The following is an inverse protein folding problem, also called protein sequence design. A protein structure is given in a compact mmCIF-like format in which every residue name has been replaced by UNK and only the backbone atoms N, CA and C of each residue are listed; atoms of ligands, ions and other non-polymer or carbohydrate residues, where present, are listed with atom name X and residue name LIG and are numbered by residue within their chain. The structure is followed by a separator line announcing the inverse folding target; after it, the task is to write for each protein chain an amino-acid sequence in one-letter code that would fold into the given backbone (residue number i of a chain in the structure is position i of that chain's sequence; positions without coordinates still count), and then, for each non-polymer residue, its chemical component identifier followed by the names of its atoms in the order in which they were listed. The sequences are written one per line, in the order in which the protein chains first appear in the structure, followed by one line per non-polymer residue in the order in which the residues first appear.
data_IF_431820676794
#
_entry.id   IF_431820676794
#
_cell.length_a   1.000
_cell.length_b   1.000
_cell.length_c   1.000
_cell.angle_alpha   90.00
_cell.angle_beta   90.00
_cell.angle_gamma   90.00
#
_symmetry.space_group_name_H-M   'P 1'
#
loop_
_entity.id
_entity.type
_entity.pdbx_description
1 polymer ?
#
# COMPACT_ATOMS: atom_id res chain seq x y z
N UNK A 1 -12.12 -5.67 8.38
CA UNK A 1 -12.33 -5.40 6.77
C UNK A 1 -12.93 -5.86 6.11
N UNK A 2 -14.14 -4.60 5.93
CA UNK A 2 -15.08 -4.57 5.56
C UNK A 2 -15.43 -4.17 4.09
N UNK A 3 -14.42 -3.17 3.67
CA UNK A 3 -14.44 -2.84 2.19
C UNK A 3 -13.38 -3.07 1.77
N UNK A 4 -12.98 -2.91 0.31
CA UNK A 4 -12.37 -3.42 -0.71
C UNK A 4 -11.11 -2.97 -0.33
N UNK A 5 -10.91 -1.32 -0.41
CA UNK A 5 -10.32 -0.55 0.03
C UNK A 5 -9.54 -0.39 1.36
N UNK A 6 -9.95 -1.18 2.81
CA UNK A 6 -9.26 -1.72 3.78
C UNK A 6 -8.41 -3.15 3.53
N UNK A 7 -9.08 -3.54 2.65
CA UNK A 7 -8.54 -5.04 2.46
C UNK A 7 -6.92 -4.67 1.56
N UNK A 8 -7.45 -4.03 0.58
CA UNK A 8 -6.21 -3.48 -0.31
C UNK A 8 -4.74 -2.69 0.52
N UNK A 9 -5.46 -1.87 1.36
CA UNK A 9 -4.69 -1.64 2.35
C UNK A 9 -4.15 -2.22 3.58
N UNK A 10 -4.37 -3.08 3.88
CA UNK A 10 -3.87 -4.57 4.29
C UNK A 10 -3.19 -5.38 4.32
N UNK A 11 -3.13 -5.69 2.86
CA UNK A 11 -2.24 -6.58 2.20
C UNK A 11 -0.91 -5.16 1.70
N UNK A 12 -1.28 -4.33 1.31
CA UNK A 12 -0.51 -3.15 0.72
C UNK A 12 0.64 -2.87 2.21
N UNK A 13 0.26 -2.41 3.51
CA UNK A 13 0.98 -2.08 4.90
C UNK A 13 1.80 -3.31 4.80
N UNK A 14 1.03 -4.49 5.03
CA UNK A 14 1.79 -6.13 5.17
C UNK A 14 3.33 -6.20 3.77
N UNK A 15 2.91 -6.32 2.74
CA UNK A 15 3.75 -6.30 2.13
C UNK A 15 4.72 -5.20 2.35
N UNK A 16 5.08 -4.17 2.30
CA UNK A 16 5.71 -2.56 2.49
C UNK A 16 6.28 -2.83 3.92
N UNK A 17 5.93 -3.41 4.97
CA UNK A 17 6.64 -4.12 6.03
C UNK A 17 7.30 -4.77 5.82
N UNK A 18 7.19 -6.05 5.09
CA UNK A 18 8.08 -7.27 4.66
C UNK A 18 8.97 -7.05 3.72
N UNK A 19 9.06 -6.24 2.71
CA UNK A 19 9.58 -5.78 1.72
C UNK A 19 10.86 -4.84 2.19
N UNK A 20 10.77 -4.22 3.43
CA UNK A 20 11.58 -3.64 4.51
C UNK A 20 12.19 -4.23 5.77
N UNK A 21 11.63 -5.59 4.92
CA UNK A 21 12.44 -6.47 6.54
C UNK A 21 11.73 -6.17 7.66
N UNK A 22 10.81 -5.72 8.05
CA UNK A 22 10.19 -5.06 9.14
C UNK A 22 11.19 -4.31 10.06
N UNK A 23 11.84 -3.55 9.44
CA UNK A 23 12.65 -2.30 9.36
C UNK A 23 11.78 -1.54 10.32
N UNK A 24 11.79 -0.48 11.07
CA UNK A 24 11.24 0.22 12.46
C UNK A 24 11.99 1.56 11.81
N UNK A 25 13.22 1.64 10.87
CA UNK A 25 13.61 3.06 10.10
C UNK A 25 12.57 3.49 8.92
N UNK A 26 12.67 4.45 9.28
CA UNK A 26 11.58 5.43 7.86
C UNK A 26 12.52 5.45 6.68
N UNK A 27 13.71 5.27 6.90
CA UNK A 27 14.75 5.96 5.45
C UNK A 27 14.70 4.71 5.04
N UNK A 28 15.00 3.51 5.88
CA UNK A 28 14.91 2.16 5.17
C UNK A 28 13.93 1.40 4.28
N UNK A 29 12.49 1.86 5.17
CA UNK A 29 11.67 1.27 4.20
C UNK A 29 11.14 2.59 3.18
N UNK A 30 11.64 3.42 3.10
CA UNK A 30 11.35 4.60 1.69
C UNK A 30 12.53 4.05 0.25
N UNK A 31 13.93 3.69 1.58
CA UNK A 31 14.83 3.56 0.13
C UNK A 31 14.51 1.72 -0.32
N UNK A 32 13.85 0.82 0.69
CA UNK A 32 13.19 -0.59 0.00
C UNK A 32 12.10 -0.34 -0.83
N UNK A 33 11.14 0.39 -0.28
CA UNK A 33 10.03 0.57 -1.76
C UNK A 33 10.59 1.59 -3.03
N UNK A 34 11.56 2.47 -2.96
CA UNK A 34 12.18 2.98 -4.41
C UNK A 34 12.55 1.79 -4.89
N UNK A 35 13.75 1.08 -4.32
CA UNK A 35 14.12 -0.10 -5.08
C UNK A 35 12.90 -1.31 -5.50
N UNK A 36 11.74 -1.23 -4.95
CA UNK A 36 10.68 -2.56 -5.15
C UNK A 36 10.15 -1.99 -6.61
N UNK A 37 9.88 -0.54 -6.59
CA UNK A 37 9.01 -0.19 -7.76
C UNK A 37 10.08 0.12 -8.53
N UNK A 38 10.80 0.23 -8.83
CA UNK A 38 12.17 0.20 -9.90
C UNK A 38 12.27 -0.87 -10.56
N UNK A 39 12.06 -2.10 -9.77
CA UNK A 39 12.41 -3.42 -9.90
C UNK A 39 11.04 -4.32 -10.06
N UNK A 40 9.71 -3.79 -10.02
CA UNK A 40 8.67 -3.89 -9.91
C UNK A 40 8.25 -5.66 -9.69
N UNK A 41 9.24 -5.33 -8.07
CA UNK A 41 9.10 -6.31 -7.01
C UNK A 41 7.93 -6.60 -6.62
N UNK A 42 7.70 -8.01 -6.41
CA UNK A 42 6.51 -8.62 -6.03
C UNK A 42 6.77 -9.14 -4.60
N UNK A 43 6.00 -8.61 -3.79
CA UNK A 43 5.65 -9.12 -2.41
C UNK A 43 4.45 -9.41 -1.91
N UNK A 44 4.24 -10.63 -1.66
CA UNK A 44 3.07 -11.69 -1.31
C UNK A 44 2.38 -11.48 -2.44
N UNK A 45 1.30 -10.93 -2.07
CA UNK A 45 0.30 -10.69 -3.07
C UNK A 45 -0.15 -9.15 -4.02
N UNK A 46 1.01 -8.87 -3.42
CA UNK A 46 0.87 -7.51 -4.43
C UNK A 46 2.28 -7.31 -5.48
N UNK A 47 2.06 -6.43 -6.29
CA UNK A 47 3.46 -5.87 -7.22
C UNK A 47 3.59 -4.17 -7.15
N UNK A 48 4.62 -4.01 -6.64
CA UNK A 48 4.90 -2.48 -6.95
C UNK A 48 5.16 -1.71 -8.58
N UNK A 49 4.21 -0.97 -8.90
CA UNK A 49 4.46 -0.42 -9.83
C UNK A 49 5.03 0.67 -10.56
N UNK A 50 4.84 1.57 -9.84
CA UNK A 50 4.98 3.13 -10.08
C UNK A 50 5.25 4.40 -9.05
N UNK A 51 5.87 5.00 -8.77
CA UNK A 51 5.91 6.08 -7.75
C UNK A 51 6.08 7.52 -8.26
N UNK A 52 5.52 8.63 -7.38
CA UNK A 52 5.49 9.65 -7.61
C UNK A 52 5.77 10.72 -6.38
N UNK A 53 5.57 11.68 -6.71
CA UNK A 53 5.75 12.66 -5.60
C UNK A 53 4.78 14.13 -6.22
N UNK A 54 3.92 14.62 -5.15
CA UNK A 54 3.15 16.09 -6.13
C UNK A 54 2.57 16.68 -4.30
N UNK A 55 2.80 17.97 -4.44
CA UNK A 55 2.68 18.93 -3.00
C UNK A 55 0.89 18.82 -3.42
N UNK A 56 0.43 19.10 -2.17
CA UNK A 56 -1.36 19.39 -2.18
C UNK A 56 -1.30 20.61 -1.32
N UNK A 57 -1.98 21.66 -2.18
CA UNK A 57 -2.43 22.43 -1.44
C UNK A 57 -3.06 22.55 -1.09
N UNK A 58 -3.02 22.91 0.62
CA UNK A 58 -3.58 22.33 2.13
C UNK A 58 -4.32 24.06 2.13
N UNK A 59 -5.39 24.87 1.01
CA UNK A 59 -5.69 26.16 1.45
C UNK A 59 -5.92 26.92 2.70
N UNK A 60 -5.98 26.16 3.99
CA UNK A 60 -6.18 26.23 5.02
C UNK A 60 -5.00 26.36 6.18
N UNK A 61 -3.93 25.78 5.93
CA UNK A 61 -2.62 25.93 6.85
C UNK A 61 -1.19 26.75 6.08
N UNK A 62 -0.50 27.55 6.10
CA UNK A 62 0.68 27.63 5.11
C UNK A 62 1.65 26.96 4.80
N UNK A 63 1.52 25.72 4.87
CA UNK A 63 2.73 24.55 4.44
C UNK A 63 1.89 23.83 3.59
N UNK A 64 2.44 23.52 1.91
CA UNK A 64 2.59 22.47 1.66
C UNK A 64 3.09 21.30 1.78
N UNK A 65 2.01 20.30 2.05
CA UNK A 65 2.11 18.92 2.71
C UNK A 65 2.94 17.78 0.79
N UNK A 66 4.02 17.93 1.01
CA UNK A 66 4.46 16.71 -0.32
C UNK A 66 3.50 15.20 -0.05
N UNK A 67 3.48 14.86 -0.55
CA UNK A 67 2.82 13.24 -0.88
C UNK A 67 3.48 12.44 -1.75
N UNK A 68 3.96 11.14 -1.29
CA UNK A 68 4.51 9.82 -1.93
C UNK A 68 2.95 9.35 -1.93
N UNK A 69 2.98 9.08 -4.08
CA UNK A 69 1.60 8.02 -4.01
C UNK A 69 2.40 6.71 -4.82
N UNK A 70 2.48 5.96 -4.14
CA UNK A 70 2.85 4.58 -5.21
C UNK A 70 1.76 3.62 -5.54
N UNK A 71 2.09 3.31 -6.77
CA UNK A 71 0.93 2.56 -7.49
C UNK A 71 0.93 0.71 -7.14
N UNK A 72 0.04 0.08 -6.82
CA UNK A 72 0.35 -1.34 -7.01
C UNK A 72 -0.92 -2.10 -7.49
N UNK A 73 -0.52 -3.26 -7.61
CA UNK A 73 -1.38 -4.67 -8.69
C UNK A 73 -1.40 -5.87 -7.83
N UNK A 74 -2.18 -6.64 -8.25
CA UNK A 74 -2.25 -7.99 -7.54
C UNK A 74 -1.10 -8.86 -8.06
N UNK A 75 -0.09 -9.54 -7.58
CA UNK A 75 0.36 -10.23 -8.05
C UNK A 75 0.36 -11.34 -9.11
N UNK A 76 1.26 -11.91 -9.85
CA UNK A 76 0.46 -12.97 -11.11
C UNK A 76 -0.05 -13.89 -10.39
N UNK A 77 0.12 -14.67 -9.60
CA UNK A 77 -0.21 -15.55 -8.90
C UNK A 77 -1.63 -15.67 -8.69
N UNK A 78 -1.83 -14.42 -7.71
CA UNK A 78 -3.26 -14.36 -7.21
C UNK A 78 -4.36 -13.36 -8.56
N UNK A 79 -4.01 -12.89 -9.82
CA UNK A 79 -4.92 -12.95 -10.90
C UNK A 79 -5.11 -13.91 -11.16
N UNK A 80 -4.05 -15.33 -11.64
CA UNK A 80 -3.97 -16.76 -12.07
C UNK A 80 -5.16 -17.16 -11.20
N UNK A 81 -4.90 -17.45 -9.64
CA UNK A 81 -6.23 -18.13 -8.80
C UNK A 81 -7.66 -17.65 -9.15
N UNK A 82 -7.58 -16.12 -9.15
CA UNK A 82 -8.79 -15.76 -9.65
C UNK A 82 -9.69 -16.37 -11.06
N UNK A 83 -8.81 -16.47 -12.16
CA UNK A 83 -8.70 -16.76 -13.22
C UNK A 83 -9.48 -17.92 -13.28
N UNK A 84 -8.77 -19.04 -12.66
CA UNK A 84 -9.19 -20.82 -12.20
C UNK A 84 -10.66 -20.90 -11.44
N UNK A 85 -11.11 -19.36 -11.09
CA UNK A 85 -11.98 -19.31 -10.65
C UNK A 85 -13.43 -18.86 -11.49
N UNK A 86 -12.88 -18.38 -12.53
CA UNK A 86 -13.68 -17.87 -13.63
C UNK A 86 -13.78 -16.59 -13.19
N UNK A 87 -12.97 -15.46 -12.97
CA UNK A 87 -12.95 -14.20 -12.51
C UNK A 87 -11.64 -13.34 -13.26
N UNK A 88 -11.76 -12.37 -13.09
CA UNK A 88 -10.72 -11.60 -13.90
C UNK A 88 -10.29 -10.16 -13.33
N UNK A 89 -9.06 -10.25 -12.88
CA UNK A 89 -8.68 -9.30 -11.80
C UNK A 89 -7.56 -8.19 -12.09
N UNK A 90 -6.70 -8.68 -13.39
CA UNK A 90 -5.68 -8.46 -13.99
C UNK A 90 -5.46 -7.19 -14.19
N UNK A 91 -6.59 -6.38 -14.20
CA UNK A 91 -7.14 -5.05 -14.61
C UNK A 91 -7.12 -4.42 -12.90
N UNK A 92 -7.10 -5.00 -11.82
CA UNK A 92 -7.24 -3.86 -10.37
C UNK A 92 -5.96 -3.60 -10.23
N UNK A 93 -5.95 -2.19 -9.91
CA UNK A 93 -4.57 -1.74 -9.34
C UNK A 93 -5.06 -0.58 -8.47
N UNK A 94 -4.48 0.14 -7.30
CA UNK A 94 -4.63 0.82 -6.28
C UNK A 94 -3.31 1.75 -6.47
N UNK A 95 -3.53 2.57 -5.61
CA UNK A 95 -2.63 3.79 -5.21
C UNK A 95 -2.76 3.88 -3.21
N UNK A 96 -1.35 4.00 -2.94
CA UNK A 96 -1.07 4.01 -1.27
C UNK A 96 -0.36 5.72 -1.55
N UNK A 97 -1.37 6.25 -0.72
CA UNK A 97 -0.91 7.84 -0.32
C UNK A 97 -0.32 7.66 0.89
N UNK A 98 0.75 8.27 0.48
CA UNK A 98 1.72 8.47 2.19
C UNK A 98 1.92 10.29 1.90
N UNK A 99 1.95 10.84 3.44
CA UNK A 99 2.57 11.99 3.42
C UNK A 99 3.90 11.54 3.51
N UNK A 100 4.84 12.85 3.36
CA UNK A 100 6.31 13.19 3.07
C UNK A 100 6.82 13.52 4.66
N UNK A 101 7.44 12.89 5.15
CA UNK A 101 7.42 12.53 7.10
C UNK A 101 8.56 14.05 7.08
N UNK A 102 9.03 14.49 6.16
CA UNK A 102 10.13 15.68 6.42
C UNK A 102 8.80 17.15 6.09
N UNK A 103 8.02 16.25 5.39
CA UNK A 103 7.17 17.62 4.91
C UNK A 103 5.70 17.66 6.43
N UNK A 104 5.83 17.13 7.36
CA UNK A 104 5.14 17.35 8.34
C UNK A 104 5.19 18.20 9.19
N UNK A 105 4.49 18.79 10.22
CA UNK A 105 4.87 19.37 11.18
C UNK A 105 5.64 18.58 12.45
N UNK A 106 6.46 19.10 13.40
CA UNK A 106 7.10 18.57 13.79
C UNK A 106 6.79 17.48 15.53
N UNK A 107 5.22 18.11 15.43
CA UNK A 107 4.57 16.75 16.45
C UNK A 107 3.81 15.94 15.65
N UNK A 108 3.54 16.03 14.45
CA UNK A 108 3.04 15.28 13.13
C UNK A 108 4.10 14.23 12.62
N UNK A 109 5.34 14.32 13.19
CA UNK A 109 6.57 13.18 11.81
C UNK A 109 6.16 12.03 12.88
N UNK A 110 6.41 11.07 12.04
CA UNK A 110 6.09 9.66 12.46
C UNK A 110 7.36 9.18 13.25
N UNK A 111 7.62 8.52 14.33
CA UNK A 111 8.76 8.35 15.00
C UNK A 111 9.63 7.06 14.64
N UNK A 112 8.40 6.24 13.64
CA UNK A 112 8.52 4.97 12.61
C UNK A 112 8.48 4.60 11.54
N UNK A 113 8.83 3.47 11.14
CA UNK A 113 8.15 3.39 9.62
C UNK A 113 6.91 2.63 10.18
N UNK A 114 6.35 2.17 11.24
CA UNK A 114 5.03 1.58 11.56
C UNK A 114 4.20 2.94 11.72
N UNK A 115 4.78 3.69 11.96
CA UNK A 115 3.77 4.89 12.39
C UNK A 115 3.20 6.02 11.09
N UNK A 116 4.42 5.81 10.52
CA UNK A 116 4.50 6.59 8.73
C UNK A 116 3.28 5.62 8.18
N UNK A 117 3.07 4.11 8.12
CA UNK A 117 2.52 3.55 7.86
C UNK A 117 0.99 3.47 8.01
N UNK A 118 0.97 3.95 8.81
CA UNK A 118 -0.58 4.11 9.74
C UNK A 118 -1.22 5.48 8.96
N UNK A 119 -0.52 6.24 8.58
CA UNK A 119 -0.84 7.54 8.50
C UNK A 119 -1.51 7.17 6.54
N UNK A 120 -0.88 6.40 5.72
CA UNK A 120 -1.20 5.58 4.52
C UNK A 120 -2.51 6.07 4.30
N UNK A 121 -3.09 6.44 3.02
CA UNK A 121 -4.59 5.87 2.95
C UNK A 121 -4.23 4.96 1.50
N UNK A 122 -5.25 4.63 1.13
CA UNK A 122 -5.52 4.01 -0.25
C UNK A 122 -6.40 4.47 -1.70
N UNK A 123 -6.00 5.05 -2.35
CA UNK A 123 -6.85 5.82 -3.42
C UNK A 123 -6.79 4.68 -4.19
N UNK A 124 -8.47 4.04 -4.98
CA UNK A 124 -8.83 3.25 -6.08
C UNK A 124 -10.38 3.89 -6.71
N UNK A 125 -9.94 3.76 -7.66
CA UNK A 125 -11.56 4.14 -8.31
C UNK A 125 -12.40 3.44 -8.66
N UNK A 126 -12.49 2.12 -8.29
CA UNK A 126 -13.53 1.43 -7.62
C UNK A 126 -13.82 0.65 -6.31
N UNK A 127 -15.36 0.84 -6.28
CA UNK A 127 -15.97 0.41 -4.84
C UNK A 127 -16.47 -0.94 -4.74
N UNK A 128 -16.08 -1.95 -4.96
CA UNK A 128 -16.45 -3.73 -5.35
C UNK A 128 -16.51 -4.60 -4.19
N UNK A 129 -17.80 -5.02 -3.74
CA UNK A 129 -18.16 -6.44 -3.17
C UNK A 129 -17.82 -7.67 -3.65
N UNK A 130 -18.19 -7.17 -4.92
CA UNK A 130 -17.98 -8.73 -6.01
C UNK A 130 -16.58 -8.98 -5.60
N UNK A 131 -15.79 -7.93 -6.19
CA UNK A 131 -13.78 -8.14 -6.30
C UNK A 131 -13.49 -8.35 -4.33
N UNK A 132 -13.82 -7.65 -3.46
CA UNK A 132 -13.54 -8.00 -2.40
C UNK A 132 -13.54 -9.84 -1.77
N UNK A 133 -14.91 -10.17 -2.20
CA UNK A 133 -15.17 -11.21 -1.82
C UNK A 133 -14.36 -12.66 -2.64
N UNK A 134 -13.64 -12.10 -3.97
CA UNK A 134 -13.07 -12.93 -4.82
C UNK A 134 -11.76 -12.69 -3.99
N UNK A 135 -11.47 -11.54 -3.63
CA UNK A 135 -9.53 -11.68 -2.60
C UNK A 135 -9.80 -12.13 -1.96
N UNK A 136 -11.13 -12.47 -0.70
CA UNK A 136 -10.89 -13.02 0.95
C UNK A 136 -10.96 -14.15 0.39
N UNK A 137 -11.46 -15.00 -0.97
CA UNK A 137 -11.43 -16.46 -1.18
C UNK A 137 -9.60 -17.21 -1.61
N UNK A 138 -8.90 -16.40 -1.94
CA UNK A 138 -7.91 -16.45 -2.67
C UNK A 138 -6.74 -15.82 -1.80
N UNK A 139 -7.04 -14.86 -0.88
CA UNK A 139 -5.72 -14.58 -0.57
C UNK A 139 -6.04 -14.50 1.49
N UNK A 140 -4.97 -15.55 1.92
CA UNK A 140 -5.32 -15.20 3.15
C UNK A 140 -4.45 -14.88 3.81
N UNK A 141 -4.92 -14.03 4.81
CA UNK A 141 -3.93 -12.87 5.02
C UNK A 141 -3.61 -13.76 6.34
N UNK A 142 -2.38 -14.10 7.51
CA UNK A 142 -1.89 -14.77 8.29
C UNK A 142 -2.50 -13.27 9.37
N UNK A 143 -3.26 -14.25 10.48
CA UNK A 143 -3.99 -13.59 11.74
C UNK A 143 -2.30 -13.40 12.75
N UNK A 144 -1.80 -12.29 12.97
CA UNK A 144 -0.49 -12.12 13.83
C UNK A 144 -0.61 -13.24 14.88
N UNK A 145 0.15 -14.22 14.96
CA UNK A 145 0.71 -14.94 15.63
C UNK A 145 1.11 -14.71 17.08
N UNK A 146 0.01 -14.22 17.88
CA UNK A 146 -0.07 -13.53 19.87
C UNK A 146 0.77 -14.89 19.68
N UNK A 147 2.58 -14.30 20.17
CA UNK A 147 3.29 -15.20 21.02
C UNK A 147 3.08 -14.55 22.24
#
# INVERSE_FOLDING_TARGET
MDTLQEFLKAITLSALARNAHESEDIQDLLEDTTLAVASRRIVDCVQFEEMWEEEIDHSVDEANILFMFITFRLAPRVCEAALEQGHVLNELSWTLVLPDPESLEQDEQPESSTELLMLAEIDIDIESTAELEILKSIIILEEPRLN
#
